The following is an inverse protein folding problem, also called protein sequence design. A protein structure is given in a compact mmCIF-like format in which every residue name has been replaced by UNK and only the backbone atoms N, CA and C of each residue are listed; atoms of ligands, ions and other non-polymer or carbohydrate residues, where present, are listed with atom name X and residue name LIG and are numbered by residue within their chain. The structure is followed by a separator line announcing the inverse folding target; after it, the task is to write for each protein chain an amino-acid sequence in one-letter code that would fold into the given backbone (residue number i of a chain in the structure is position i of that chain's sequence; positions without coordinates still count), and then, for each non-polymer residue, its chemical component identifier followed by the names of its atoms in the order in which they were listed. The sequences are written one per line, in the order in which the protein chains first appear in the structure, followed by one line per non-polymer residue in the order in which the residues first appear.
data_IF_103727875199
#
_entry.id   IF_103727875199
#
_cell.length_a   1.000
_cell.length_b   1.000
_cell.length_c   1.000
_cell.angle_alpha   90.00
_cell.angle_beta   90.00
_cell.angle_gamma   90.00
#
_symmetry.space_group_name_H-M   'P 1'
#
loop_
_entity.id
_entity.type
_entity.pdbx_description
1 polymer ?
#
# COMPACT_ATOMS: atom_id res chain seq x y z
N UNK A 1 -25.68 -10.56 -1.86
CA UNK A 1 -24.65 -11.67 -2.17
C UNK A 1 -23.63 -11.17 -1.45
N UNK A 2 -23.09 -12.35 -0.70
CA UNK A 2 -21.98 -11.71 0.31
C UNK A 2 -20.80 -11.60 -0.44
N UNK A 3 -20.26 -10.30 -0.83
CA UNK A 3 -19.07 -9.46 -1.84
C UNK A 3 -18.13 -9.99 -0.93
N UNK A 4 -16.94 -11.30 -1.01
CA UNK A 4 -15.83 -11.70 -0.49
C UNK A 4 -15.04 -10.23 -1.02
N UNK A 5 -14.79 -9.33 0.20
CA UNK A 5 -13.65 -8.26 -0.05
C UNK A 5 -12.37 -8.89 -0.26
N UNK A 6 -11.83 -8.83 -0.70
CA UNK A 6 -10.13 -9.38 -0.96
C UNK A 6 -9.53 -8.97 0.82
N UNK A 7 -9.06 -9.64 1.44
CA UNK A 7 -8.77 -9.30 2.51
C UNK A 7 -7.26 -8.31 2.61
N UNK A 8 -6.98 -7.21 3.50
CA UNK A 8 -5.77 -6.59 3.27
C UNK A 8 -4.61 -7.44 3.18
N UNK A 9 -3.23 -7.28 1.99
CA UNK A 9 -2.42 -7.21 1.63
C UNK A 9 -1.03 -6.43 1.87
N UNK A 10 -0.21 -6.66 1.71
CA UNK A 10 1.15 -6.24 1.31
C UNK A 10 1.36 -6.72 0.27
N UNK A 11 1.64 -5.76 -1.40
CA UNK A 11 2.17 -6.34 -2.55
C UNK A 11 3.64 -5.65 -2.51
N UNK A 12 4.73 -6.54 -2.70
CA UNK A 12 5.67 -6.12 -3.06
C UNK A 12 6.41 -6.33 -4.10
N UNK A 13 7.72 -5.16 -4.59
CA UNK A 13 7.67 -5.19 -5.89
C UNK A 13 8.80 -4.02 -6.55
N UNK A 14 10.01 -4.44 -7.64
CA UNK A 14 11.28 -3.93 -7.18
C UNK A 14 10.94 -2.92 -8.09
N UNK A 15 11.04 -1.15 -8.16
CA UNK A 15 10.59 -0.20 -9.40
C UNK A 15 12.00 0.12 -9.71
N UNK A 16 12.89 -0.09 -9.09
CA UNK A 16 14.00 0.74 -9.84
C UNK A 16 15.28 -0.25 -9.27
N UNK A 17 16.52 0.17 -9.57
CA UNK A 17 17.96 -0.17 -8.71
C UNK A 17 17.43 0.21 -7.27
N UNK A 18 18.16 -1.19 -6.51
CA UNK A 18 18.19 -0.83 -4.96
C UNK A 18 16.95 -0.39 -4.21
N UNK A 19 15.08 -0.28 -5.28
CA UNK A 19 14.55 0.40 -4.30
C UNK A 19 13.06 -0.43 -4.22
N UNK A 20 12.37 -1.24 -3.48
CA UNK A 20 11.35 -1.90 -3.62
C UNK A 20 10.24 -0.94 -3.00
N UNK A 21 9.25 -0.74 -3.90
CA UNK A 21 8.13 -0.49 -3.33
C UNK A 21 6.97 -2.06 -2.32
N UNK A 22 6.35 -0.99 -1.50
CA UNK A 22 5.52 -2.16 -0.61
C UNK A 22 4.18 -1.32 -0.61
N UNK A 23 3.29 -2.17 -0.97
CA UNK A 23 2.01 -1.50 -0.86
C UNK A 23 0.94 -2.17 0.09
N UNK A 24 0.53 -1.34 1.39
CA UNK A 24 -0.15 -1.76 2.14
C UNK A 24 -1.89 -1.69 1.60
N UNK A 25 -1.77 -3.06 0.91
CA UNK A 25 -3.39 -2.78 -0.37
C UNK A 25 -5.29 -2.95 0.95
N UNK A 26 -5.88 -2.03 0.85
CA UNK A 26 -6.87 -2.53 1.10
C UNK A 26 -8.65 -2.24 0.01
N UNK A 27 -9.03 -3.53 -0.19
CA UNK A 27 -9.95 -3.30 -1.34
C UNK A 27 -11.07 -2.50 -0.23
N UNK A 28 -11.62 -2.15 0.57
CA UNK A 28 -12.76 -1.65 1.21
C UNK A 28 -12.37 0.01 1.72
N UNK A 29 -13.52 0.45 2.03
CA UNK A 29 -13.12 2.41 2.02
C UNK A 29 -12.36 2.36 3.66
N UNK A 30 -11.01 2.63 3.32
CA UNK A 30 -10.13 2.75 4.46
C UNK A 30 -10.38 4.08 5.54
N UNK A 31 -11.36 5.17 5.58
CA UNK A 31 -11.72 6.18 6.71
C UNK A 31 -12.83 6.82 6.08
N UNK A 32 -13.64 6.74 7.05
CA UNK A 32 -15.18 8.03 6.59
C UNK A 32 -14.76 8.77 6.36
N UNK A 33 -13.75 9.41 5.30
CA UNK A 33 -13.07 10.79 4.65
C UNK A 33 -14.07 10.50 3.19
N UNK A 34 -13.87 12.00 2.43
CA UNK A 34 -14.70 11.83 1.33
C UNK A 34 -13.70 11.40 0.18
N UNK A 35 -12.61 11.51 0.45
CA UNK A 35 -11.47 11.03 -0.73
C UNK A 35 -11.94 9.48 -1.26
N UNK A 36 -12.80 8.54 -0.19
CA UNK A 36 -12.66 7.12 -0.47
C UNK A 36 -14.24 6.88 -0.41
N UNK A 37 -15.28 7.94 -1.12
CA UNK A 37 -16.46 7.96 -1.24
C UNK A 37 -17.04 6.65 -2.49
N UNK A 38 -15.64 6.77 -3.33
CA UNK A 38 -15.49 6.14 -4.58
C UNK A 38 -15.49 4.48 -4.27
N UNK A 39 -15.63 3.95 -3.09
CA UNK A 39 -15.53 2.89 -2.75
C UNK A 39 -14.23 1.74 -3.27
N UNK A 40 -13.51 1.72 -4.09
CA UNK A 40 -12.52 1.24 -4.81
C UNK A 40 -11.03 1.15 -3.93
N UNK A 41 -10.99 1.14 -2.76
CA UNK A 41 -10.23 0.49 -2.02
C UNK A 41 -9.00 1.44 -2.33
N UNK A 42 -7.68 1.72 -1.44
CA UNK A 42 -6.57 2.05 -1.86
C UNK A 42 -5.65 1.57 -1.58
N UNK A 43 -4.21 1.97 -1.69
CA UNK A 43 -3.03 1.28 -0.91
C UNK A 43 -2.05 2.57 -0.55
N UNK A 44 -1.50 2.35 1.09
CA UNK A 44 -0.36 3.06 1.35
C UNK A 44 0.85 2.37 1.55
N UNK A 45 1.72 3.28 0.47
CA UNK A 45 2.65 2.66 -0.31
C UNK A 45 3.83 3.77 0.52
N UNK A 46 4.94 2.47 0.69
CA UNK A 46 6.49 2.71 1.75
C UNK A 46 7.04 2.51 0.60
N UNK A 47 8.22 3.03 0.22
CA UNK A 47 9.40 2.73 0.26
C UNK A 47 10.64 2.41 0.94
N UNK A 48 11.33 1.03 0.51
CA UNK A 48 12.68 1.07 0.77
C UNK A 48 13.95 0.61 -0.47
N UNK A 49 14.86 1.54 0.17
CA UNK A 49 15.81 2.19 -0.73
C UNK A 49 17.00 1.10 0.27
N UNK A 50 17.76 0.06 -0.61
CA UNK A 50 19.33 -0.44 -0.06
C UNK A 50 20.26 -0.61 -0.45
N UNK A 51 21.19 0.41 -0.60
CA UNK A 51 21.70 1.20 -1.28
C UNK A 51 23.06 0.88 -0.55
N UNK A 52 24.42 1.73 -0.48
CA UNK A 52 25.24 1.69 0.58
C UNK A 52 24.64 1.93 1.88
N UNK A 53 23.34 3.02 2.48
CA UNK A 53 22.70 2.95 3.64
C UNK A 53 21.53 2.25 3.08
N UNK A 54 20.47 1.92 4.63
CA UNK A 54 19.23 1.17 4.20
C UNK A 54 18.62 2.19 4.70
N UNK A 55 17.31 3.14 3.57
CA UNK A 55 16.49 3.73 3.88
C UNK A 55 14.75 3.50 4.16
N UNK A 56 13.73 3.61 4.86
CA UNK A 56 12.48 3.40 4.46
C UNK A 56 11.69 4.94 4.52
N UNK A 57 10.86 4.87 3.65
CA UNK A 57 10.20 5.84 3.35
C UNK A 57 8.41 5.63 3.58
N UNK A 58 7.88 6.55 4.54
CA UNK A 58 6.34 6.38 4.36
C UNK A 58 5.54 4.88 4.74
N UNK A 59 5.97 4.75 6.24
CA UNK A 59 5.38 3.17 6.90
C UNK A 59 4.53 3.28 7.11
N UNK A 60 3.34 2.51 6.63
CA UNK A 60 1.87 2.65 6.77
C UNK A 60 1.85 2.66 8.19
N UNK A 61 0.29 3.32 8.89
CA UNK A 61 0.11 3.69 9.97
C UNK A 61 -0.79 2.37 11.05
#
# INVERSE_FOLDING_TARGET
MLQTTKKKDVQIAIITEETKVLRSRTWDRLKFEVEYSLQKGTTANSYLIQAEKTAVIDPPG
#
